data_IF_298188092770
#
_entry.id   IF_298188092770
#
_cell.length_a   1.000
_cell.length_b   1.000
_cell.length_c   1.000
_cell.angle_alpha   90.00
_cell.angle_beta   90.00
_cell.angle_gamma   90.00
#
_symmetry.space_group_name_H-M   'P 1'
#
loop_
_entity.id
_entity.type
_entity.pdbx_description
1 polymer ?
#
# COMPACT_ATOMS: atom_id res chain seq x y z
N UNK A 1 -19.33 10.31 1.03
CA UNK A 1 -17.89 10.62 0.85
C UNK A 1 -17.79 11.63 -0.46
N UNK A 2 -17.17 12.84 -0.25
CA UNK A 2 -17.23 13.91 -1.51
C UNK A 2 -16.57 13.72 -2.82
N UNK A 3 -17.05 13.60 -3.62
CA UNK A 3 -16.38 13.40 -5.07
C UNK A 3 -14.91 13.94 -5.29
N UNK A 4 -13.99 13.19 -5.16
CA UNK A 4 -12.47 13.66 -5.28
C UNK A 4 -12.14 14.22 -6.74
N UNK A 5 -12.74 13.45 -7.90
CA UNK A 5 -12.22 13.28 -9.37
C UNK A 5 -11.56 14.74 -9.56
N UNK A 6 -10.58 14.41 -10.34
CA UNK A 6 -10.00 15.69 -10.68
C UNK A 6 -9.44 16.76 -9.89
N UNK A 7 -9.97 16.52 -8.53
CA UNK A 7 -9.43 17.13 -7.31
C UNK A 7 -7.80 17.47 -7.27
N UNK A 8 -6.44 18.17 -6.25
CA UNK A 8 -5.70 18.37 -6.23
C UNK A 8 -5.57 17.23 -4.67
N UNK A 9 -6.68 16.75 -4.06
CA UNK A 9 -6.67 15.94 -3.13
C UNK A 9 -6.68 14.18 -3.78
N UNK A 10 -7.18 14.31 -4.69
CA UNK A 10 -7.28 13.00 -5.53
C UNK A 10 -5.73 12.95 -5.48
N UNK A 11 -5.01 13.73 -6.60
CA UNK A 11 -3.56 13.37 -6.99
C UNK A 11 -2.47 13.61 -5.59
N UNK A 12 -3.45 14.16 -4.74
CA UNK A 12 -1.63 13.81 -3.59
C UNK A 12 -2.15 12.24 -3.33
N UNK A 13 -3.57 11.57 -3.32
CA UNK A 13 -3.66 10.57 -2.16
C UNK A 13 -3.40 8.99 -3.29
N UNK A 14 -3.46 9.89 -4.54
CA UNK A 14 -2.33 8.51 -5.56
C UNK A 14 -1.23 8.50 -5.48
N UNK A 15 -0.86 9.85 -5.23
CA UNK A 15 0.80 9.88 -5.14
C UNK A 15 1.37 9.15 -3.53
N UNK A 16 0.61 9.30 -3.01
CA UNK A 16 0.93 8.39 -1.16
C UNK A 16 0.77 6.75 -1.49
N UNK A 17 -0.92 6.87 -2.36
CA UNK A 17 -0.74 5.32 -2.27
C UNK A 17 0.16 4.88 -3.20
N UNK A 18 0.79 5.15 -4.22
CA UNK A 18 1.56 4.60 -4.83
C UNK A 18 3.31 4.89 -4.30
N UNK A 19 3.71 5.76 -3.32
CA UNK A 19 4.69 5.49 -2.54
C UNK A 19 4.61 4.47 -1.43
N UNK A 20 3.76 4.55 -0.92
CA UNK A 20 3.87 3.52 0.11
C UNK A 20 3.63 2.20 -0.28
N UNK A 21 2.74 1.85 -0.94
CA UNK A 21 3.09 0.75 -1.90
C UNK A 21 4.48 0.38 -2.70
N UNK A 22 5.05 1.39 -3.03
CA UNK A 22 6.16 0.87 -3.74
C UNK A 22 7.40 0.46 -2.34
N UNK A 23 7.23 1.34 -1.10
CA UNK A 23 7.92 1.02 0.17
C UNK A 23 7.86 -0.17 0.32
N UNK A 24 6.25 -0.38 0.92
CA UNK A 24 5.85 -2.35 1.35
C UNK A 24 6.80 -2.82 0.72
N UNK A 25 6.71 -2.70 -0.88
CA UNK A 25 7.32 -4.01 -1.70
C UNK A 25 8.46 -3.86 -1.49
N UNK A 26 9.56 -2.90 -1.66
CA UNK A 26 10.88 -2.79 -1.08
C UNK A 26 11.53 -3.37 0.32
N UNK A 27 10.56 -3.00 1.33
CA UNK A 27 11.02 -3.22 2.47
C UNK A 27 10.43 -5.42 2.88
N UNK A 28 9.46 -5.69 1.65
CA UNK A 28 9.21 -7.14 1.72
C UNK A 28 10.64 -7.79 1.25
N UNK A 29 11.30 -7.24 0.03
CA UNK A 29 11.96 -7.61 -0.76
C UNK A 29 12.99 -7.68 0.52
N UNK A 30 13.92 -6.69 1.17
CA UNK A 30 14.56 -6.57 2.06
C UNK A 30 14.59 -7.52 3.43
N UNK A 31 13.10 -7.92 3.65
CA UNK A 31 12.95 -9.08 4.64
C UNK A 31 13.54 -10.23 4.05
N UNK A 32 13.17 -10.64 3.07
CA UNK A 32 13.63 -11.49 2.18
C UNK A 32 15.12 -11.97 2.18
N UNK A 33 15.76 -11.06 1.74
CA UNK A 33 17.32 -11.05 1.68
C UNK A 33 17.98 -11.18 2.91
N UNK A 34 17.63 -10.49 4.07
CA UNK A 34 17.84 -10.06 5.70
C UNK A 34 17.82 -11.75 5.78
N UNK A 35 16.85 -12.69 6.21
CA UNK A 35 16.38 -13.93 5.75
C UNK A 35 17.64 -14.44 5.43
N UNK A 36 17.62 -14.90 4.52
CA UNK A 36 18.71 -15.79 3.60
C UNK A 36 20.34 -15.43 3.88
N UNK A 37 20.48 -14.18 4.33
CA UNK A 37 21.69 -13.64 4.70
C UNK A 37 22.22 -14.00 6.76
N UNK A 38 20.66 -14.43 7.52
CA UNK A 38 21.19 -14.63 8.80
C UNK A 38 20.98 -13.88 9.68
N UNK A 39 20.44 -12.16 8.99
CA UNK A 39 19.70 -11.15 9.53
C UNK A 39 18.46 -11.32 10.16
N UNK A 40 18.33 -12.50 11.74
CA UNK A 40 16.52 -12.26 11.62
C UNK A 40 15.87 -11.35 12.20
N UNK A 41 16.48 -10.78 13.17
CA UNK A 41 16.12 -9.23 13.93
C UNK A 41 15.55 -8.37 12.91
N UNK A 42 16.90 -7.79 11.73
CA UNK A 42 16.57 -7.29 10.59
C UNK A 42 15.71 -7.19 9.82
N UNK A 43 15.59 -8.90 9.62
CA UNK A 43 14.07 -9.60 8.74
C UNK A 43 13.03 -8.61 9.31
N UNK A 44 12.66 -8.78 10.47
CA UNK A 44 11.48 -9.01 11.72
C UNK A 44 11.54 -7.58 11.37
N UNK A 45 12.15 -6.77 11.17
CA UNK A 45 11.98 -5.29 11.53
C UNK A 45 11.57 -4.75 10.14
N UNK A 46 12.13 -5.00 9.06
CA UNK A 46 11.65 -4.96 7.56
C UNK A 46 9.92 -5.10 7.85
N UNK A 47 10.08 -6.87 8.03
CA UNK A 47 8.37 -7.09 7.90
C UNK A 47 7.46 -6.55 8.64
N UNK A 48 8.01 -5.58 9.59
CA UNK A 48 7.07 -4.92 11.08
C UNK A 48 7.09 -3.60 9.75
N UNK A 49 7.68 -2.93 9.49
CA UNK A 49 7.69 -1.46 7.99
C UNK A 49 7.12 -1.93 7.10
N UNK A 50 7.14 -3.08 6.35
CA UNK A 50 6.09 -3.52 5.54
C UNK A 50 4.50 -3.29 5.48
N UNK A 51 4.14 -3.78 6.52
CA UNK A 51 3.19 -3.85 6.67
C UNK A 51 2.76 -2.45 7.46
N UNK A 52 2.87 -1.94 7.95
CA UNK A 52 2.61 -0.45 8.04
C UNK A 52 2.56 0.52 7.22
N UNK A 53 3.45 -0.34 6.26
CA UNK A 53 3.01 0.83 4.74
C UNK A 53 1.66 0.00 3.75
N UNK A 54 1.78 -1.45 3.91
CA UNK A 54 0.29 -1.99 3.48
C UNK A 54 -1.00 -1.34 4.00
N UNK A 55 -0.95 -0.78 5.81
CA UNK A 55 -2.07 0.00 5.87
C UNK A 55 -2.30 1.19 5.55
N UNK A 56 -1.29 1.57 5.32
CA UNK A 56 -1.01 3.06 5.12
C UNK A 56 -1.73 3.07 3.98
N UNK A 57 -0.71 2.46 2.89
CA UNK A 57 -1.40 2.36 1.73
C UNK A 57 -2.96 1.93 1.13
N UNK A 58 -3.25 1.12 2.14
CA UNK A 58 -5.10 0.60 2.54
C UNK A 58 -5.85 1.80 2.55
N UNK A 59 -5.62 2.85 3.67
CA UNK A 59 -6.24 3.67 3.91
C UNK A 59 -6.34 4.45 2.42
N UNK A 60 -5.17 5.24 2.07
CA UNK A 60 -5.10 5.98 1.09
C UNK A 60 -6.05 5.41 -0.31
N UNK A 61 -6.36 4.18 -0.09
CA UNK A 61 -6.77 3.76 -1.45
C UNK A 61 -8.50 3.66 -0.94
N UNK A 62 -8.47 3.51 -0.02
CA UNK A 62 -10.13 3.54 0.44
C UNK A 62 -10.97 4.98 0.31
N UNK A 63 -9.84 6.16 0.91
CA UNK A 63 -10.21 7.61 0.45
C UNK A 63 -10.17 7.56 -0.91
N UNK A 64 -9.22 7.06 -1.96
CA UNK A 64 -9.59 7.16 -3.00
C UNK A 64 -11.26 6.66 -3.64
N UNK A 65 -11.43 6.28 -3.12
CA UNK A 65 -12.63 4.87 -3.63
C UNK A 65 -13.89 5.39 -2.55
N UNK A 66 -13.79 6.26 -1.40
CA UNK A 66 -15.04 6.45 -1.05
C UNK A 66 -15.70 5.96 0.29
N UNK A 67 -13.96 5.56 0.98
CA UNK A 67 -14.13 5.24 1.94
C UNK A 67 -14.21 3.73 1.98
N UNK A 68 -13.99 3.08 1.45
CA UNK A 68 -13.81 1.42 1.62
C UNK A 68 -13.60 0.91 0.63
N UNK A 69 -12.92 -0.58 0.39
CA UNK A 69 -12.68 -1.59 -0.80
C UNK A 69 -14.12 -1.83 -1.21
N UNK A 70 -13.86 -1.86 -2.67
CA UNK A 70 -15.01 -2.05 -3.40
C UNK A 70 -15.37 -3.26 -3.61
N UNK A 71 -16.58 -3.99 -3.64
CA UNK A 71 -17.28 -5.67 -3.91
C UNK A 71 -16.09 -6.34 -4.79
N UNK A 72 -15.93 -7.40 -4.59
CA UNK A 72 -15.38 -8.55 -5.73
C UNK A 72 -15.47 -8.29 -7.40
N UNK A 73 -16.93 -8.17 -7.36
CA UNK A 73 -17.52 -7.76 -9.32
C UNK A 73 -16.75 -6.74 -9.63
N UNK A 74 -17.10 -5.56 -8.86
CA UNK A 74 -15.98 -4.00 -9.09
C UNK A 74 -13.98 -4.46 -9.39
N UNK A 75 -14.05 -4.96 -8.37
CA UNK A 75 -12.74 -4.89 -8.71
C UNK A 75 -12.05 -6.24 -9.54
N UNK A 76 -13.01 -6.97 -10.18
CA UNK A 76 -13.01 -7.82 -11.09
C UNK A 76 -12.54 -6.69 -12.06
N UNK A 77 -13.17 -5.95 -12.44
CA UNK A 77 -13.65 -5.61 -13.49
C UNK A 77 -12.08 -4.04 -13.93
N UNK A 78 -12.24 -3.85 -12.31
CA UNK A 78 -11.17 -2.92 -12.30
C UNK A 78 -9.41 -3.71 -12.39
N UNK A 79 -9.75 -4.96 -12.16
CA UNK A 79 -8.01 -5.46 -12.74
C UNK A 79 -7.90 -5.95 -13.76
N UNK A 80 -8.78 -6.09 -14.87
CA UNK A 80 -8.92 -6.13 -15.97
C UNK A 80 -7.66 -5.86 -16.87
#
# INVERSE_FOLDING_TARGET
MKDLKGTKTEKNLLEAFAGESMARNKYTYFASKAKKDGYVQIAALFEETAANEKEHAELWYKFLHGGEINDTEWNLQDAA
#
